data_IF_053387493807
#
_entry.id   IF_053387493807
#
_cell.length_a   1.000
_cell.length_b   1.000
_cell.length_c   1.000
_cell.angle_alpha   90.00
_cell.angle_beta   90.00
_cell.angle_gamma   90.00
#
_symmetry.space_group_name_H-M   'P 1'
#
loop_
_entity.id
_entity.type
_entity.pdbx_description
1 polymer ?
#
# COMPACT_ATOMS: atom_id res chain seq x y z
N UNK A 1 24.04 8.22 6.85
CA UNK A 1 23.58 6.72 7.59
C UNK A 1 22.20 6.63 6.67
N UNK A 2 22.46 4.99 5.84
CA UNK A 2 21.23 4.94 4.80
C UNK A 2 20.28 4.10 5.75
N UNK A 3 19.17 4.79 5.63
CA UNK A 3 17.66 4.11 6.68
C UNK A 3 17.55 3.14 5.56
N UNK A 4 17.77 1.81 5.57
CA UNK A 4 17.03 1.02 5.42
C UNK A 4 15.51 0.56 5.30
N UNK A 5 14.87 1.59 4.92
CA UNK A 5 13.17 1.41 4.72
C UNK A 5 12.91 -0.36 5.31
N UNK A 6 13.14 -1.01 6.45
CA UNK A 6 12.18 -1.90 7.16
C UNK A 6 11.14 -2.06 6.53
N UNK A 7 10.76 -3.13 5.62
CA UNK A 7 9.35 -3.31 5.18
C UNK A 7 9.52 -4.36 6.32
N UNK A 8 8.12 -3.92 7.04
CA UNK A 8 7.35 -4.27 7.96
C UNK A 8 6.53 -5.59 7.28
N UNK A 9 6.47 -6.44 7.71
CA UNK A 9 5.67 -7.80 6.94
C UNK A 9 4.41 -7.12 6.50
N UNK A 10 3.90 -7.08 5.01
CA UNK A 10 2.79 -6.90 4.53
C UNK A 10 1.89 -7.64 5.53
N UNK A 11 1.06 -6.80 6.39
CA UNK A 11 -0.13 -7.27 7.13
C UNK A 11 -1.17 -7.11 5.71
N UNK A 12 -1.30 -8.12 5.12
CA UNK A 12 -2.44 -8.27 4.60
C UNK A 12 -3.27 -8.48 5.11
N UNK A 13 -3.80 -7.83 6.04
CA UNK A 13 -5.02 -8.20 6.84
C UNK A 13 -6.67 -7.79 6.09
N UNK A 14 -6.04 -7.16 4.72
CA UNK A 14 -7.20 -7.51 3.33
C UNK A 14 -6.53 -7.28 2.19
N UNK A 15 -6.79 -8.59 1.50
CA UNK A 15 -6.37 -8.79 0.05
C UNK A 15 -8.13 -8.62 -0.34
N UNK A 16 -8.58 -7.68 -1.21
CA UNK A 16 -9.77 -7.65 -1.80
C UNK A 16 -9.22 -7.96 -3.34
N UNK A 17 -9.49 -8.95 -3.71
CA UNK A 17 -9.27 -9.57 -4.92
C UNK A 17 -9.73 -10.18 -5.97
N UNK A 18 -10.52 -9.64 -7.28
CA UNK A 18 -11.32 -10.31 -8.42
C UNK A 18 -10.26 -11.08 -9.75
N UNK A 19 -10.95 -10.72 -10.71
CA UNK A 19 -9.60 -11.42 -11.85
C UNK A 19 -9.51 -9.95 -12.76
N UNK A 20 -9.94 -8.89 -12.64
CA UNK A 20 -9.87 -7.59 -12.86
C UNK A 20 -8.83 -6.35 -11.70
N UNK A 21 -9.17 -6.59 -10.61
CA UNK A 21 -8.30 -5.86 -10.17
C UNK A 21 -8.43 -6.39 -8.39
N UNK A 22 -7.34 -5.62 -7.73
CA UNK A 22 -6.86 -6.00 -6.74
C UNK A 22 -6.98 -4.93 -5.49
N UNK A 23 -7.10 -4.75 -4.39
CA UNK A 23 -6.97 -3.79 -3.35
C UNK A 23 -6.44 -4.53 -2.10
N UNK A 24 -4.90 -3.81 -1.93
CA UNK A 24 -3.97 -4.34 -0.98
C UNK A 24 -3.83 -2.81 0.02
N UNK A 25 -4.18 -3.12 1.27
CA UNK A 25 -3.60 -2.06 2.31
C UNK A 25 -1.83 -2.75 2.85
N UNK A 26 -1.33 -1.53 2.86
CA UNK A 26 -0.07 -1.60 2.86
C UNK A 26 0.36 -0.66 4.68
N UNK A 27 0.83 -1.71 5.26
CA UNK A 27 1.15 -0.50 6.56
C UNK A 27 2.49 -0.71 7.03
N UNK A 28 2.86 0.37 7.27
CA UNK A 28 4.28 1.06 7.49
C UNK A 28 4.30 1.53 8.73
N UNK A 29 5.49 1.37 10.01
CA UNK A 29 5.23 1.57 10.81
C UNK A 29 6.21 2.64 11.45
N UNK A 30 6.10 3.43 12.00
CA UNK A 30 6.90 4.23 12.20
C UNK A 30 7.70 4.18 13.58
N UNK A 31 9.49 3.90 13.88
CA UNK A 31 9.90 3.66 14.99
C UNK A 31 9.34 4.03 16.44
N UNK A 32 8.42 5.51 16.09
CA UNK A 32 7.80 6.03 17.45
C UNK A 32 6.45 4.95 17.59
N UNK A 33 6.54 3.65 16.96
CA UNK A 33 5.35 3.34 17.23
C UNK A 33 4.21 3.67 16.85
N UNK A 34 3.93 4.72 16.04
CA UNK A 34 2.95 5.20 14.81
C UNK A 34 2.85 4.01 14.10
N UNK A 35 1.85 4.33 13.22
CA UNK A 35 1.73 3.50 11.98
C UNK A 35 0.73 4.31 11.09
N UNK A 36 0.99 4.19 9.53
CA UNK A 36 0.42 4.53 8.68
C UNK A 36 -0.20 3.43 7.91
N UNK A 37 -1.47 3.28 7.48
CA UNK A 37 -1.98 2.56 6.13
C UNK A 37 -1.96 3.39 5.18
N UNK A 38 -1.69 2.70 4.20
CA UNK A 38 -1.51 3.43 2.75
C UNK A 38 -2.33 1.77 2.02
N UNK A 39 -3.61 2.26 1.24
CA UNK A 39 -4.56 1.81 0.12
C UNK A 39 -4.17 1.71 -0.90
N UNK A 40 -4.06 0.74 -1.55
CA UNK A 40 -3.68 0.77 -3.33
C UNK A 40 -4.35 -0.03 -3.69
N UNK A 41 -5.16 0.23 -4.96
CA UNK A 41 -5.89 -0.46 -6.01
C UNK A 41 -5.08 -0.82 -7.15
N UNK A 42 -4.79 -1.95 -7.31
CA UNK A 42 -4.26 -2.54 -8.88
C UNK A 42 -4.81 -2.88 -9.91
N UNK A 43 -5.07 -2.63 -11.22
CA UNK A 43 -5.60 -3.10 -12.56
C UNK A 43 -4.75 -4.18 -12.94
N UNK A 44 -5.53 -5.07 -13.18
CA UNK A 44 -4.26 -6.19 -14.05
C UNK A 44 -4.37 -5.95 -15.68
N UNK A 45 -5.31 -5.78 -16.03
CA UNK A 45 -5.36 -5.85 -17.53
C UNK A 45 -4.65 -4.56 -18.31
N UNK A 46 -4.45 -3.51 -17.51
CA UNK A 46 -4.01 -1.90 -17.31
C UNK A 46 -2.53 -2.22 -16.99
N UNK A 47 -2.05 -2.88 -16.33
CA UNK A 47 -1.09 -3.66 -15.31
C UNK A 47 -0.80 -1.94 -14.56
N UNK A 48 -1.81 -1.28 -13.91
CA UNK A 48 -1.21 0.05 -13.53
C UNK A 48 -2.36 0.07 -11.70
N UNK A 49 -1.51 0.95 -10.80
CA UNK A 49 -2.08 0.82 -9.34
C UNK A 49 -2.44 2.07 -9.08
N UNK A 50 -2.96 2.31 -8.09
CA UNK A 50 -3.54 3.64 -7.00
C UNK A 50 -3.25 3.61 -5.92
N UNK A 51 -2.82 4.74 -5.51
CA UNK A 51 -3.05 4.91 -4.10
C UNK A 51 -3.93 5.98 -3.73
N UNK A 52 -5.13 5.59 -2.82
CA UNK A 52 -6.52 5.76 -2.48
C UNK A 52 -6.81 6.71 -1.43
N UNK A 53 -6.22 6.14 -0.60
CA UNK A 53 -6.06 6.32 1.02
C UNK A 53 -4.75 6.23 1.59
N UNK A 54 -4.24 7.50 2.41
CA UNK A 54 -3.45 7.26 3.74
C UNK A 54 -4.33 7.12 5.34
N UNK A 55 -4.04 6.52 5.61
CA UNK A 55 -4.95 6.56 7.65
C UNK A 55 -3.46 6.39 8.44
N UNK A 56 -3.40 7.23 9.49
CA UNK A 56 -2.27 7.40 10.27
C UNK A 56 -2.61 7.30 11.65
N UNK A 57 -2.57 6.30 12.26
CA UNK A 57 -2.61 5.85 13.56
C UNK A 57 -1.59 5.78 14.91
N UNK A 58 -1.82 6.68 16.06
CA UNK A 58 -1.18 6.03 17.50
C UNK A 58 -0.89 4.48 17.82
N UNK A 59 -0.13 4.53 18.66
CA UNK A 59 0.52 3.29 18.86
C UNK A 59 -0.78 2.67 19.60
N UNK A 60 -2.30 3.51 20.43
CA UNK A 60 -3.02 2.87 20.54
C UNK A 60 -3.91 2.67 19.70
N UNK A 61 -4.07 2.96 18.99
CA UNK A 61 -4.86 2.54 17.30
C UNK A 61 -5.83 3.51 17.32
N UNK A 62 -5.79 4.67 17.37
CA UNK A 62 -6.52 5.78 17.26
C UNK A 62 -6.06 6.14 15.80
N UNK A 63 -6.92 6.72 15.03
CA UNK A 63 -7.00 7.86 13.75
C UNK A 63 -6.50 8.84 14.09
N UNK A 64 -5.20 9.49 13.97
CA UNK A 64 -4.34 11.04 14.01
C UNK A 64 -4.22 11.67 13.22
N UNK A 65 -4.54 11.16 11.78
CA UNK A 65 -4.45 11.95 10.79
C UNK A 65 -4.96 11.16 9.03
N UNK A 66 -5.15 11.37 8.40
CA UNK A 66 -5.50 10.58 6.79
C UNK A 66 -4.80 11.72 5.76
N UNK A 67 -5.10 10.96 4.78
CA UNK A 67 -5.22 11.88 3.33
C UNK A 67 -5.75 10.73 2.62
N UNK A 68 -6.59 11.32 1.51
CA UNK A 68 -7.19 10.98 0.14
C UNK A 68 -6.43 11.43 -0.93
N UNK A 69 -6.20 10.35 -1.82
CA UNK A 69 -5.59 11.02 -2.59
C UNK A 69 -6.23 10.99 -4.00
N UNK A 70 -5.93 11.77 -5.35
CA UNK A 70 -6.63 11.86 -6.76
C UNK A 70 -6.72 10.96 -7.55
N UNK A 71 -6.71 9.81 -6.65
CA UNK A 71 -6.56 8.28 -7.45
C UNK A 71 -6.59 8.13 -9.08
N UNK A 72 -4.64 8.93 -8.80
CA UNK A 72 -4.78 9.24 -10.39
C UNK A 72 -3.67 7.43 -10.44
N UNK A 73 -4.29 6.97 -11.98
CA UNK A 73 -3.20 5.90 -12.45
C UNK A 73 -2.05 6.21 -12.48
N UNK A 74 -0.83 5.11 -11.67
CA UNK A 74 0.34 5.07 -11.82
C UNK A 74 0.68 3.88 -12.81
N UNK A 75 1.26 3.52 -13.81
CA UNK A 75 2.07 2.93 -14.73
C UNK A 75 2.82 1.91 -14.15
N UNK A 76 2.44 0.60 -13.44
CA UNK A 76 3.89 -0.25 -12.99
C UNK A 76 5.13 -0.67 -13.84
N UNK A 77 6.29 -0.17 -13.99
CA UNK A 77 6.70 -0.45 -14.21
C UNK A 77 8.03 -1.77 -13.72
N UNK A 78 8.46 -2.23 -15.20
CA UNK A 78 9.08 -3.46 -14.44
C UNK A 78 10.17 -3.97 -13.68
N UNK A 79 10.69 -4.70 -12.98
CA UNK A 79 11.25 -4.48 -11.77
C UNK A 79 10.76 -3.66 -10.79
N UNK A 80 9.84 -2.82 -10.46
CA UNK A 80 9.67 -1.90 -9.32
C UNK A 80 9.07 -2.74 -8.09
N UNK A 81 8.81 -1.53 -6.93
CA UNK A 81 8.27 -2.20 -5.77
C UNK A 81 6.64 -2.74 -6.09
N UNK A 82 6.58 -1.78 -6.71
CA UNK A 82 4.82 -2.09 -7.77
C UNK A 82 4.74 -3.24 -8.30
N UNK A 83 5.54 -3.89 -9.02
CA UNK A 83 5.71 -5.13 -10.14
C UNK A 83 6.07 -5.86 -9.55
N UNK A 84 6.69 -6.18 -8.17
CA UNK A 84 6.81 -7.32 -7.36
C UNK A 84 5.83 -7.79 -6.49
N UNK A 85 5.06 -6.41 -6.14
CA UNK A 85 3.58 -6.45 -5.22
C UNK A 85 2.45 -6.96 -6.39
N UNK A 86 2.69 -6.73 -7.34
CA UNK A 86 1.27 -7.08 -8.76
C UNK A 86 1.66 -8.80 -9.04
N UNK A 87 2.90 -9.29 -8.88
CA UNK A 87 3.30 -10.97 -9.71
C UNK A 87 3.02 -11.64 -8.28
N UNK A 88 2.95 -10.89 -6.95
CA UNK A 88 2.32 -11.62 -5.49
C UNK A 88 0.72 -11.31 -5.51
N UNK A 89 -0.07 -10.63 -6.42
CA UNK A 89 -1.26 -10.70 -6.43
C UNK A 89 -1.76 -11.74 -7.34
N UNK A 90 -0.84 -12.38 -8.66
CA UNK A 90 -1.25 -12.76 -9.82
C UNK A 90 -0.15 -13.60 -10.28
#
# INVERSE_FOLDING_TARGET
>A
MSYAESWYPLNTDAVEKDDAQAKLNLKIVDPSDDHSIYTFQFNRAAKTAKLLEKKVYNPAGYIIGGQIYDNTDIQIQEESNLDYVYHLIW
#
